data_IF_288604594602
#
_entry.id   IF_288604594602
#
_cell.length_a   1.000
_cell.length_b   1.000
_cell.length_c   1.000
_cell.angle_alpha   90.00
_cell.angle_beta   90.00
_cell.angle_gamma   90.00
#
_symmetry.space_group_name_H-M   'P 1'
#
loop_
_entity.id
_entity.type
_entity.pdbx_description
1 polymer ?
#
# COMPACT_ATOMS: atom_id res chain seq x y z
N UNK A 1 -5.42 13.16 -41.09
CA UNK A 1 -6.55 13.52 -40.08
C UNK A 1 -6.99 14.46 -39.53
N UNK A 2 -5.89 15.51 -39.24
CA UNK A 2 -6.86 16.72 -39.08
C UNK A 2 -8.05 17.02 -39.44
N UNK A 3 -7.99 17.02 -40.73
CA UNK A 3 -9.24 17.51 -41.96
C UNK A 3 -10.49 16.24 -41.43
N UNK A 4 -10.42 15.26 -40.96
CA UNK A 4 -11.67 13.87 -40.66
C UNK A 4 -11.99 14.53 -39.19
N UNK A 5 -11.49 15.07 -38.51
CA UNK A 5 -11.58 15.33 -37.27
C UNK A 5 -12.68 16.77 -36.72
N UNK A 6 -12.45 17.68 -37.85
CA UNK A 6 -13.29 19.05 -37.90
C UNK A 6 -12.33 19.74 -36.72
N UNK A 7 -11.09 19.29 -36.25
CA UNK A 7 -9.68 19.55 -35.26
C UNK A 7 -10.15 19.33 -34.36
N UNK A 8 -11.09 18.75 -33.44
CA UNK A 8 -11.37 17.70 -32.83
C UNK A 8 -11.05 16.18 -32.62
N UNK A 9 -9.61 16.25 -31.98
CA UNK A 9 -8.80 14.63 -32.04
C UNK A 9 -9.42 14.18 -31.01
N UNK A 10 -9.78 14.40 -30.08
CA UNK A 10 -10.21 13.93 -28.64
C UNK A 10 -11.41 13.13 -28.90
N UNK A 11 -12.09 14.05 -29.32
CA UNK A 11 -13.85 13.69 -29.71
C UNK A 11 -13.58 12.40 -30.83
N UNK A 12 -12.70 12.40 -31.70
CA UNK A 12 -12.41 11.45 -32.90
C UNK A 12 -11.98 10.16 -31.55
N UNK A 13 -11.09 10.21 -31.08
CA UNK A 13 -10.20 9.55 -30.17
C UNK A 13 -11.71 8.42 -29.19
N UNK A 14 -12.25 9.54 -28.75
CA UNK A 14 -13.24 8.82 -27.85
C UNK A 14 -14.82 8.28 -28.43
N UNK A 15 -14.77 8.60 -29.43
CA UNK A 15 -15.22 7.43 -30.95
C UNK A 15 -15.01 6.52 -30.72
N UNK A 16 -13.29 6.36 -31.05
CA UNK A 16 -12.64 5.01 -31.49
C UNK A 16 -12.55 4.29 -30.29
N UNK A 17 -12.51 4.62 -28.61
CA UNK A 17 -12.48 3.99 -27.98
C UNK A 17 -13.57 3.29 -27.75
N UNK A 18 -14.79 3.44 -28.19
CA UNK A 18 -16.42 3.34 -27.87
C UNK A 18 -16.80 2.53 -28.85
N UNK A 19 -16.13 2.56 -30.10
CA UNK A 19 -15.81 1.74 -30.70
C UNK A 19 -15.13 0.05 -30.55
N UNK A 20 -14.10 0.46 -30.29
CA UNK A 20 -13.41 -0.45 -29.41
C UNK A 20 -13.67 -1.36 -28.62
N UNK A 21 -14.27 -0.48 -27.78
CA UNK A 21 -15.01 -1.48 -26.72
C UNK A 21 -16.46 -2.15 -27.11
N UNK A 22 -16.97 -1.53 -28.29
CA UNK A 22 -18.07 -2.49 -28.57
C UNK A 22 -17.19 -3.45 -29.54
N UNK A 23 -16.39 -3.36 -30.39
CA UNK A 23 -15.60 -4.46 -31.34
C UNK A 23 -15.36 -5.58 -29.76
N UNK A 24 -14.57 -5.11 -28.62
CA UNK A 24 -14.05 -5.95 -27.62
C UNK A 24 -14.98 -7.09 -27.31
N UNK A 25 -16.35 -6.40 -27.01
CA UNK A 25 -17.21 -7.60 -26.19
C UNK A 25 -18.13 -8.31 -27.48
N UNK A 26 -18.52 -8.04 -28.99
CA UNK A 26 -19.22 -8.78 -29.81
C UNK A 26 -18.04 -9.72 -29.73
N UNK A 27 -16.56 -9.37 -30.70
CA UNK A 27 -15.39 -10.59 -30.09
C UNK A 27 -15.42 -11.47 -28.75
N UNK A 28 -15.81 -10.85 -27.60
CA UNK A 28 -15.35 -11.71 -26.47
C UNK A 28 -16.45 -13.02 -26.83
N UNK A 29 -18.06 -12.67 -26.82
CA UNK A 29 -19.12 -13.25 -26.81
C UNK A 29 -19.17 -14.61 -28.09
N UNK A 30 -18.34 -13.83 -29.41
CA UNK A 30 -19.14 -15.31 -30.44
C UNK A 30 -17.03 -15.68 -30.71
N UNK A 31 -16.13 -14.99 -30.69
CA UNK A 31 -14.96 -15.93 -31.72
C UNK A 31 -13.82 -15.93 -30.78
N UNK A 32 -14.16 -15.15 -29.52
CA UNK A 32 -12.53 -14.90 -28.38
C UNK A 32 -11.12 -14.28 -29.56
N UNK A 33 -11.49 -13.76 -30.43
CA UNK A 33 -10.32 -13.31 -31.27
C UNK A 33 -10.88 -11.69 -31.45
N UNK A 34 -9.21 -10.64 -31.20
CA UNK A 34 -8.87 -9.76 -31.18
C UNK A 34 -8.39 -9.02 -31.95
N UNK A 35 -8.08 -9.55 -33.19
CA UNK A 35 -6.73 -9.02 -34.25
C UNK A 35 -6.90 -7.84 -34.29
N UNK A 36 -7.64 -6.79 -34.45
CA UNK A 36 -8.05 -5.42 -34.88
C UNK A 36 -7.63 -4.26 -33.61
N UNK A 37 -7.22 -5.06 -32.64
CA UNK A 37 -7.39 -4.72 -30.63
C UNK A 37 -6.19 -3.59 -30.49
N UNK A 38 -5.23 -4.06 -31.47
CA UNK A 38 -4.04 -3.15 -31.50
C UNK A 38 -4.28 -1.80 -32.45
N UNK A 39 -4.52 -2.35 -33.36
CA UNK A 39 -4.63 -1.01 -34.70
C UNK A 39 -5.64 -0.05 -34.00
N UNK A 40 -6.90 -0.52 -32.97
CA UNK A 40 -7.75 0.82 -32.16
C UNK A 40 -7.06 0.72 -31.84
N UNK A 41 -5.88 0.41 -30.39
CA UNK A 41 -5.40 1.51 -29.30
C UNK A 41 -4.43 2.23 -30.25
N UNK A 42 -3.61 1.58 -31.19
CA UNK A 42 -2.93 2.61 -31.90
C UNK A 42 -3.49 4.29 -32.48
N UNK A 43 -4.57 3.78 -33.03
CA UNK A 43 -5.34 4.82 -33.57
C UNK A 43 -5.89 5.58 -32.55
N UNK A 44 -6.38 5.10 -31.92
CA UNK A 44 -6.45 6.23 -30.58
C UNK A 44 -5.47 6.79 -29.81
N UNK A 45 -4.96 6.57 -29.65
CA UNK A 45 -3.39 7.23 -28.90
C UNK A 45 -2.75 8.07 -29.68
N UNK A 46 -2.31 7.80 -31.42
CA UNK A 46 -2.46 8.10 -32.36
C UNK A 46 -3.28 9.82 -32.70
N UNK A 47 -4.83 9.55 -32.26
CA UNK A 47 -5.31 10.91 -32.10
C UNK A 47 -5.17 11.55 -30.73
N UNK A 48 -5.18 11.16 -29.52
CA UNK A 48 -5.27 11.54 -28.22
C UNK A 48 -4.35 10.54 -27.18
N UNK A 49 -3.15 10.88 -26.95
CA UNK A 49 -2.23 9.83 -25.79
C UNK A 49 -2.64 9.93 -24.50
N UNK A 50 -3.59 11.32 -24.35
CA UNK A 50 -3.59 11.27 -22.66
C UNK A 50 -4.78 11.01 -22.03
N UNK A 51 -4.82 10.04 -23.11
CA UNK A 51 -6.53 9.34 -22.26
C UNK A 51 -5.81 7.71 -21.37
N UNK A 52 -5.62 8.06 -20.04
CA UNK A 52 -5.08 7.37 -19.64
C UNK A 52 -6.09 5.95 -19.29
N UNK A 53 -7.07 6.11 -19.50
CA UNK A 53 -8.21 5.01 -19.36
C UNK A 53 -8.12 4.15 -20.28
N UNK A 54 -7.83 4.43 -21.84
CA UNK A 54 -7.38 3.62 -22.96
C UNK A 54 -6.38 2.79 -22.74
N UNK A 55 -5.18 3.30 -22.00
CA UNK A 55 -3.80 2.42 -21.66
C UNK A 55 -4.69 1.84 -20.80
N UNK A 56 -4.89 1.54 -19.58
CA UNK A 56 -5.61 0.87 -18.44
C UNK A 56 -6.52 -0.49 -18.96
N UNK A 57 -7.60 0.19 -20.04
CA UNK A 57 -8.07 -1.11 -20.73
C UNK A 57 -7.89 -1.91 -21.60
N UNK A 58 -6.37 -1.03 -22.38
CA UNK A 58 -5.88 -2.16 -23.37
C UNK A 58 -5.04 -3.00 -22.41
N UNK A 59 -4.30 -2.77 -21.67
CA UNK A 59 -3.11 -3.83 -21.01
C UNK A 59 -4.25 -4.50 -20.54
N UNK A 60 -5.59 -4.36 -19.79
CA UNK A 60 -6.15 -5.16 -19.31
C UNK A 60 -7.23 -6.52 -19.88
N UNK A 61 -7.88 -5.70 -21.04
CA UNK A 61 -8.63 -6.34 -21.78
C UNK A 61 -8.13 -7.06 -22.69
N UNK A 62 -6.97 -7.14 -23.24
CA UNK A 62 -6.63 -8.08 -24.45
C UNK A 62 -5.76 -9.37 -23.79
N UNK A 63 -5.82 -9.74 -22.14
CA UNK A 63 -5.99 -10.89 -21.90
C UNK A 63 -7.28 -11.51 -21.76
N UNK A 64 -8.62 -11.11 -22.09
CA UNK A 64 -9.58 -11.70 -22.16
C UNK A 64 -10.36 -12.46 -23.68
N UNK A 65 -10.75 -13.48 -23.07
CA UNK A 65 -11.30 -13.94 -24.24
C UNK A 65 -10.53 -14.47 -24.97
N UNK A 66 -9.36 -15.10 -25.05
CA UNK A 66 -8.22 -15.93 -25.43
C UNK A 66 -7.45 -16.55 -24.47
N UNK A 67 -6.33 -17.93 -25.03
CA UNK A 67 -5.99 -18.37 -24.09
C UNK A 67 -4.70 -16.93 -23.39
N UNK A 68 -4.47 -17.27 -22.05
CA UNK A 68 -3.37 -16.19 -22.03
C UNK A 68 -2.06 -17.50 -21.89
N UNK A 69 -1.38 -16.58 -23.13
CA UNK A 69 -0.26 -17.00 -23.14
C UNK A 69 0.92 -15.76 -22.91
N UNK A 70 2.01 -15.84 -23.26
CA UNK A 70 3.00 -15.41 -22.50
C UNK A 70 3.30 -14.18 -24.05
N UNK A 71 3.25 -14.96 -25.02
CA UNK A 71 2.44 -13.20 -26.10
C UNK A 71 1.72 -12.50 -25.80
N UNK A 72 0.22 -12.85 -25.78
CA UNK A 72 -0.22 -11.86 -24.53
C UNK A 72 -0.20 -11.31 -23.11
N UNK A 73 0.71 -11.88 -23.11
CA UNK A 73 0.68 -11.34 -21.83
C UNK A 73 2.25 -10.08 -21.68
N UNK A 74 3.13 -10.27 -22.80
CA UNK A 74 4.02 -9.48 -23.75
C UNK A 74 3.14 -8.16 -24.02
N UNK A 75 2.35 -8.11 -24.65
CA UNK A 75 1.43 -7.21 -24.75
C UNK A 75 0.60 -6.82 -24.29
N UNK A 76 0.37 -7.02 -23.21
CA UNK A 76 -0.86 -6.50 -22.07
C UNK A 76 0.47 -5.28 -21.45
N UNK A 77 1.68 -6.20 -21.12
CA UNK A 77 2.77 -5.69 -20.77
C UNK A 77 3.36 -3.99 -21.30
N UNK A 78 3.54 -4.14 -23.13
CA UNK A 78 3.37 -3.36 -23.63
C UNK A 78 2.40 -1.83 -23.21
N UNK A 79 1.40 -2.45 -23.56
CA UNK A 79 0.49 -1.59 -23.38
C UNK A 79 0.50 -0.51 -21.81
N UNK A 80 0.70 -1.18 -20.59
CA UNK A 80 0.55 -0.88 -19.47
C UNK A 80 2.22 0.07 -19.78
N UNK A 81 3.25 -0.23 -19.97
CA UNK A 81 4.21 0.46 -20.06
C UNK A 81 4.43 1.83 -20.90
N UNK A 82 3.35 1.48 -22.41
CA UNK A 82 3.73 2.81 -23.18
C UNK A 82 2.34 4.10 -22.51
N UNK A 83 1.42 3.57 -21.50
CA UNK A 83 0.79 3.96 -20.57
C UNK A 83 1.73 5.32 -19.57
N UNK A 84 2.50 3.92 -19.01
CA UNK A 84 3.53 4.86 -17.90
C UNK A 84 4.42 5.72 -18.39
N UNK A 85 4.79 5.52 -19.78
CA UNK A 85 5.29 7.20 -20.67
C UNK A 85 4.62 8.08 -20.48
N UNK A 86 3.51 8.32 -20.71
CA UNK A 86 2.29 9.20 -20.90
C UNK A 86 1.77 9.64 -19.17
N UNK A 87 1.85 8.51 -18.52
CA UNK A 87 0.86 8.52 -16.75
C UNK A 87 2.21 7.61 -15.86
N UNK A 88 3.19 8.41 -15.82
CA UNK A 88 4.50 8.15 -14.27
C UNK A 88 4.01 7.48 -13.49
N UNK A 89 2.67 8.23 -12.82
CA UNK A 89 2.38 7.82 -11.68
C UNK A 89 1.06 7.48 -11.67
N UNK A 90 0.49 6.81 -12.63
CA UNK A 90 -0.57 6.07 -12.33
C UNK A 90 -0.35 3.99 -12.09
N UNK A 91 -0.96 4.11 -10.63
CA UNK A 91 -0.71 2.92 -9.84
C UNK A 91 -1.48 1.69 -10.59
N UNK A 92 -2.54 1.82 -11.15
CA UNK A 92 -3.00 0.67 -11.93
C UNK A 92 -2.33 0.27 -13.24
N UNK A 93 -1.28 1.34 -14.30
CA UNK A 93 -0.61 0.36 -15.09
C UNK A 93 0.50 -0.50 -14.35
N UNK A 94 0.86 0.25 -13.28
CA UNK A 94 2.31 -0.87 -12.53
C UNK A 94 1.22 -2.35 -11.77
N UNK A 95 0.27 -2.07 -11.12
CA UNK A 95 -0.49 -3.12 -10.85
C UNK A 95 -1.11 -4.40 -12.10
N UNK A 96 -1.16 -3.52 -13.67
CA UNK A 96 -1.47 -4.78 -14.26
C UNK A 96 -0.23 -5.53 -14.70
N UNK A 97 1.06 -4.88 -14.86
CA UNK A 97 2.27 -5.18 -15.18
C UNK A 97 2.62 -6.38 -13.92
N UNK A 98 2.47 -5.76 -12.68
CA UNK A 98 2.58 -6.74 -11.79
C UNK A 98 1.63 -8.22 -11.73
N UNK A 99 0.45 -8.06 -12.18
CA UNK A 99 -0.74 -8.82 -12.59
C UNK A 99 -0.62 -9.99 -13.81
N UNK A 100 0.08 -9.93 -14.56
CA UNK A 100 0.63 -10.23 -15.78
C UNK A 100 1.56 -10.74 -15.42
N UNK A 101 2.97 -10.54 -15.02
CA UNK A 101 3.85 -11.15 -14.28
C UNK A 101 4.23 -12.39 -13.64
N UNK A 102 2.62 -12.11 -13.04
CA UNK A 102 2.69 -13.32 -11.47
C UNK A 102 1.64 -14.56 -12.27
N UNK A 103 0.30 -14.07 -13.07
CA UNK A 103 -0.51 -15.07 -13.43
C UNK A 103 -0.74 -15.30 -14.48
N UNK A 104 -0.17 -14.33 -15.39
CA UNK A 104 0.15 -14.41 -17.13
C UNK A 104 0.87 -15.16 -17.92
N UNK A 105 2.70 -14.92 -17.33
CA UNK A 105 3.53 -15.89 -17.93
C UNK A 105 3.48 -16.74 -17.23
N UNK A 106 4.04 -18.14 -18.37
CA UNK A 106 3.97 -19.41 -17.80
C UNK A 106 5.84 -19.35 -17.67
N UNK A 107 6.35 -19.44 -16.60
CA UNK A 107 8.31 -19.40 -16.19
C UNK A 107 8.74 -20.97 -17.21
N UNK A 108 9.42 -20.77 -17.74
CA UNK A 108 10.80 -21.88 -18.54
C UNK A 108 10.91 -23.00 -16.84
N UNK A 109 11.58 -22.09 -16.05
CA UNK A 109 11.83 -23.16 -14.99
C UNK A 109 12.20 -21.85 -13.67
N UNK A 110 12.40 -22.77 -12.52
CA UNK A 110 11.74 -22.23 -11.20
C UNK A 110 12.56 -21.08 -11.35
N UNK A 111 13.98 -20.74 -11.67
CA UNK A 111 14.72 -19.27 -11.22
C UNK A 111 14.23 -18.17 -12.26
N UNK A 112 13.41 -18.56 -13.42
CA UNK A 112 12.67 -17.47 -14.21
C UNK A 112 11.20 -17.15 -13.23
N UNK A 113 10.65 -18.41 -12.86
CA UNK A 113 9.72 -18.17 -11.76
C UNK A 113 9.76 -17.03 -10.87
N UNK A 114 11.06 -17.57 -10.12
CA UNK A 114 11.69 -16.98 -8.93
C UNK A 114 11.65 -15.05 -9.30
N UNK A 115 12.38 -14.73 -10.56
CA UNK A 115 12.69 -13.43 -11.17
C UNK A 115 11.49 -13.25 -11.68
N UNK A 116 10.37 -13.87 -12.35
CA UNK A 116 8.74 -12.84 -12.56
C UNK A 116 8.41 -12.81 -11.14
N UNK A 117 8.06 -13.34 -10.31
CA UNK A 117 7.98 -13.35 -9.26
C UNK A 117 7.85 -12.45 -8.32
N UNK A 118 9.55 -12.31 -8.42
CA UNK A 118 10.40 -10.73 -7.50
C UNK A 118 9.79 -9.53 -8.49
N UNK A 119 10.07 -9.37 -9.93
CA UNK A 119 9.70 -8.31 -10.62
C UNK A 119 8.28 -7.85 -10.25
N UNK A 120 7.17 -8.42 -9.64
CA UNK A 120 6.00 -8.56 -10.14
C UNK A 120 5.63 -7.99 -8.83
N UNK A 121 6.32 -8.07 -7.72
CA UNK A 121 5.94 -7.67 -6.30
C UNK A 121 6.96 -5.96 -6.38
N UNK A 122 7.94 -6.36 -7.19
CA UNK A 122 9.07 -4.66 -7.08
C UNK A 122 7.53 -3.81 -7.82
N UNK A 123 6.80 -4.16 -8.71
CA UNK A 123 5.66 -3.37 -9.80
C UNK A 123 4.43 -3.14 -8.80
N UNK A 124 4.36 -3.96 -7.95
CA UNK A 124 3.12 -4.00 -7.01
C UNK A 124 3.57 -3.14 -5.94
N UNK A 125 4.64 -3.21 -5.63
CA UNK A 125 5.16 -2.11 -4.14
C UNK A 125 5.21 -0.66 -4.85
N UNK A 126 5.51 -0.30 -5.93
CA UNK A 126 5.24 0.85 -6.73
C UNK A 126 3.56 0.92 -6.45
N UNK A 127 3.05 0.14 -7.06
CA UNK A 127 0.91 0.66 -6.93
C UNK A 127 0.98 1.11 -5.76
N UNK A 128 0.88 0.51 -4.50
CA UNK A 128 0.74 0.80 -3.57
C UNK A 128 1.31 1.95 -2.83
N UNK A 129 2.63 2.07 -3.08
CA UNK A 129 3.18 3.30 -3.02
C UNK A 129 1.94 4.91 -3.34
N UNK A 130 1.76 4.58 -4.15
CA UNK A 130 0.40 5.82 -4.47
C UNK A 130 -0.80 5.80 -3.73
N UNK A 131 -0.60 6.91 -2.94
CA UNK A 131 -2.17 7.43 -2.06
C UNK A 131 -3.22 7.17 -2.84
N UNK A 132 -3.34 7.32 -4.26
CA UNK A 132 -4.57 7.15 -4.70
C UNK A 132 -5.01 5.64 -5.53
N UNK A 133 -4.23 4.60 -4.88
CA UNK A 133 -4.28 3.53 -5.37
C UNK A 133 -5.46 2.42 -4.46
N UNK A 134 -6.92 2.23 -4.49
CA UNK A 134 -7.82 2.00 -4.15
C UNK A 134 -7.61 -0.02 -4.47
N UNK A 135 -6.90 -0.57 -3.53
CA UNK A 135 -7.17 -2.08 -3.47
C UNK A 135 -6.90 -2.90 -2.15
N UNK A 136 -8.14 -3.71 -2.20
CA UNK A 136 -7.31 -4.77 -0.76
C UNK A 136 -6.07 -4.64 -0.53
N UNK A 137 -6.22 -3.68 0.75
CA UNK A 137 -5.01 -3.74 1.65
C UNK A 137 -3.84 -5.15 1.95
N UNK A 138 -4.91 -6.05 2.14
CA UNK A 138 -4.66 -7.09 2.60
C UNK A 138 -4.02 -8.15 1.49
N UNK A 139 -3.80 -7.90 0.28
CA UNK A 139 -3.13 -8.15 -1.05
C UNK A 139 -1.66 -8.36 -0.84
N UNK A 140 -1.69 -6.92 -0.85
CA UNK A 140 0.45 -6.56 -0.70
C UNK A 140 1.27 -7.81 0.35
N UNK A 141 0.36 -7.99 1.65
CA UNK A 141 0.18 -8.55 2.99
C UNK A 141 1.00 -10.14 2.50
N UNK A 142 -0.66 -10.46 1.92
CA UNK A 142 -0.43 -11.70 1.24
C UNK A 142 0.74 -12.25 0.19
N UNK A 143 1.20 -11.21 -0.76
CA UNK A 143 1.97 -10.96 -1.85
C UNK A 143 3.57 -11.47 -0.38
N UNK A 144 3.99 -10.64 0.12
CA UNK A 144 4.67 -10.56 0.94
C UNK A 144 5.44 -11.88 1.80
N UNK A 145 4.00 -12.45 2.30
CA UNK A 145 4.14 -13.73 3.39
C UNK A 145 4.55 -14.77 1.98
N UNK A 146 3.82 -14.58 0.76
CA UNK A 146 4.03 -15.78 0.00
C UNK A 146 5.52 -15.55 -0.96
N UNK A 147 6.11 -14.37 -1.05
CA UNK A 147 8.16 -14.33 -0.89
C UNK A 147 8.55 -14.78 0.36
N UNK A 148 8.41 -14.83 1.64
CA UNK A 148 9.18 -14.95 2.41
C UNK A 148 9.53 -13.62 3.16
N UNK A 149 9.00 -12.62 2.25
CA UNK A 149 9.68 -11.60 3.32
C UNK A 149 8.61 -10.73 4.44
N UNK A 150 8.82 -11.55 5.19
CA UNK A 150 8.08 -11.53 6.31
C UNK A 150 7.89 -10.37 6.87
N UNK A 151 9.43 -9.57 7.37
CA UNK A 151 9.09 -8.57 8.20
C UNK A 151 8.27 -6.74 6.99
N UNK A 152 8.83 -7.35 5.54
CA UNK A 152 8.04 -6.52 4.59
C UNK A 152 6.56 -6.89 5.19
N UNK A 153 5.96 -7.99 5.01
CA UNK A 153 4.47 -7.98 5.46
C UNK A 153 4.29 -7.65 7.11
N UNK A 154 4.47 -7.77 8.15
CA UNK A 154 4.41 -7.41 8.97
C UNK A 154 4.44 -5.35 8.77
N UNK A 155 5.19 -4.60 7.87
CA UNK A 155 4.93 -3.18 7.98
C UNK A 155 4.04 -2.90 6.95
N UNK A 156 3.73 -3.64 6.22
CA UNK A 156 2.79 -3.40 5.22
C UNK A 156 1.25 -3.31 5.85
N UNK A 157 1.07 -4.85 7.17
CA UNK A 157 -0.29 -4.72 6.97
C UNK A 157 -0.29 -3.65 8.20
N UNK A 158 0.65 -2.75 8.96
CA UNK A 158 0.60 -1.90 10.46
C UNK A 158 0.65 -0.66 9.35
N UNK A 159 0.95 -0.71 7.95
CA UNK A 159 0.66 0.87 7.39
C UNK A 159 -0.74 0.86 6.83
N UNK A 160 -1.45 -0.04 6.86
CA UNK A 160 -2.46 -0.53 5.67
C UNK A 160 -4.13 -0.61 6.75
N UNK A 161 -3.78 -0.89 7.83
CA UNK A 161 -4.82 -1.63 9.26
C UNK A 161 -5.32 -0.50 9.43
N UNK A 162 -4.64 0.73 9.10
CA UNK A 162 -5.28 1.87 10.02
C UNK A 162 -6.52 2.53 8.93
N UNK A 163 -6.23 2.38 7.40
CA UNK A 163 -7.17 2.55 6.10
C UNK A 163 -8.45 1.73 5.82
N UNK A 164 -7.52 0.04 5.93
CA UNK A 164 -8.88 -0.69 6.17
C UNK A 164 -10.09 -1.16 6.51
N UNK A 165 -10.91 -1.12 5.91
CA UNK A 165 -12.23 -1.29 6.25
C UNK A 165 -12.43 -2.45 7.40
N UNK A 166 -13.47 -2.82 8.57
CA UNK A 166 -13.51 -3.47 9.77
C UNK A 166 -13.41 -4.95 8.92
N UNK A 167 -14.17 -5.79 8.05
CA UNK A 167 -14.08 -6.68 7.23
C UNK A 167 -12.72 -7.14 7.04
N UNK A 168 -12.04 -6.01 6.35
CA UNK A 168 -10.61 -5.92 5.62
C UNK A 168 -9.43 -6.72 6.97
N UNK A 169 -9.66 -5.73 8.12
CA UNK A 169 -9.44 -6.06 9.31
C UNK A 169 -9.08 -7.17 9.64
N UNK A 170 -10.38 -8.16 9.54
CA UNK A 170 -10.56 -9.42 10.23
C UNK A 170 -10.08 -10.33 9.18
N UNK A 171 -10.19 -9.86 8.07
CA UNK A 171 -9.51 -10.91 7.34
C UNK A 171 -8.14 -10.41 7.09
N UNK A 172 -7.64 -9.69 7.44
CA UNK A 172 -6.22 -9.67 7.80
C UNK A 172 -5.69 -10.44 8.92
N UNK A 173 -6.36 -10.29 9.71
CA UNK A 173 -5.84 -11.16 11.32
C UNK A 173 -6.06 -12.79 10.57
N UNK A 174 -6.95 -13.18 9.99
CA UNK A 174 -6.81 -14.32 9.64
C UNK A 174 -5.60 -14.92 9.30
N UNK A 175 -5.43 -14.18 7.87
CA UNK A 175 -4.36 -14.32 6.88
C UNK A 175 -3.03 -14.31 7.85
N UNK A 176 -2.64 -13.62 9.01
CA UNK A 176 -1.70 -13.68 9.85
C UNK A 176 -1.63 -14.93 10.62
N UNK A 177 -3.07 -15.33 11.09
CA UNK A 177 -2.76 -16.50 12.11
C UNK A 177 -2.88 -17.31 11.07
N UNK A 178 -2.98 -17.91 10.05
CA UNK A 178 -3.01 -18.94 9.28
C UNK A 178 -1.39 -19.10 8.71
N UNK A 179 -0.45 -17.82 9.13
CA UNK A 179 0.57 -18.06 8.94
C UNK A 179 1.44 -18.24 10.01
N UNK A 180 0.66 -18.65 11.04
CA UNK A 180 1.78 -18.71 12.26
C UNK A 180 1.87 -17.18 12.59
N UNK A 181 1.41 -15.97 12.58
CA UNK A 181 1.78 -14.75 13.14
C UNK A 181 0.67 -14.19 14.14
N UNK A 182 0.23 -15.53 14.97
CA UNK A 182 -0.92 -15.03 15.86
C UNK A 182 -0.48 -13.84 16.71
N UNK A 183 0.68 -13.92 17.68
CA UNK A 183 1.16 -12.57 18.45
C UNK A 183 1.16 -11.06 17.23
N UNK A 184 1.40 -11.17 16.39
CA UNK A 184 0.99 -9.79 15.26
C UNK A 184 -0.76 -9.59 15.13
N UNK A 185 -1.29 -11.03 14.83
CA UNK A 185 -2.77 -10.91 14.64
C UNK A 185 -3.51 -10.19 15.96
N UNK A 186 -2.65 -11.11 17.17
CA UNK A 186 -3.78 -10.64 18.68
C UNK A 186 -3.50 -8.89 19.05
N UNK A 187 -1.74 -8.63 18.38
CA UNK A 187 -1.49 -7.00 18.69
C UNK A 187 -2.76 -6.03 17.95
N UNK A 188 -2.94 -6.42 16.49
CA UNK A 188 -3.76 -5.51 15.74
C UNK A 188 -5.36 -5.81 16.50
N UNK A 189 -5.83 -6.92 16.71
CA UNK A 189 -6.73 -7.42 17.74
C UNK A 189 -6.60 -6.38 18.13
N UNK A 190 -6.09 -6.02 19.41
CA UNK A 190 -5.65 -5.31 21.13
C UNK A 190 -5.79 -4.15 20.83
N UNK A 191 -4.90 -3.51 19.11
CA UNK A 191 -5.06 -2.28 19.08
C UNK A 191 -7.05 -1.91 18.57
N UNK A 192 -7.88 -2.51 18.14
CA UNK A 192 -8.87 -2.23 17.71
C UNK A 192 -9.71 -2.26 18.54
N UNK A 193 -9.55 -2.94 19.90
CA UNK A 193 -10.49 -2.90 21.21
C UNK A 193 -9.54 -1.34 22.05
N UNK A 194 -8.09 -1.20 21.91
CA UNK A 194 -7.98 0.24 22.57
C UNK A 194 -8.20 1.09 21.59
N UNK A 195 -8.86 1.00 20.57
CA UNK A 195 -9.26 2.16 19.74
C UNK A 195 -10.58 2.47 20.15
N UNK A 196 -11.48 0.68 20.52
CA UNK A 196 -12.97 1.06 20.58
C UNK A 196 -13.30 1.79 21.69
N UNK A 197 -12.14 1.34 22.96
CA UNK A 197 -12.77 1.25 24.36
C UNK A 197 -12.37 3.26 24.93
N UNK A 198 -10.73 3.44 24.15
CA UNK A 198 -9.85 4.97 24.78
C UNK A 198 -10.67 5.86 23.19
N UNK A 199 -10.73 5.86 22.04
CA UNK A 199 -10.83 6.87 21.42
C UNK A 199 -11.70 6.40 20.22
N UNK A 200 -12.77 6.54 20.71
CA UNK A 200 -14.40 6.17 19.38
C UNK A 200 -14.86 6.84 19.02
N UNK A 201 -14.21 8.21 19.17
CA UNK A 201 -14.45 9.59 18.36
C UNK A 201 -13.52 9.52 17.47
N UNK A 202 -11.95 8.80 17.60
CA UNK A 202 -11.05 8.84 16.69
C UNK A 202 -11.08 8.22 15.63
N UNK A 203 -10.26 8.68 14.16
CA UNK A 203 -9.88 7.35 12.98
C UNK A 203 -9.07 6.84 14.01
N UNK A 204 -9.14 5.56 13.18
CA UNK A 204 -8.15 4.21 13.36
C UNK A 204 -6.99 4.76 13.30
N UNK A 205 -6.27 5.68 12.16
CA UNK A 205 -4.90 6.22 11.99
C UNK A 205 -4.19 6.66 13.35
N UNK A 206 -5.32 7.67 13.44
CA UNK A 206 -5.10 8.67 14.84
C UNK A 206 -4.69 7.71 16.25
N UNK A 207 -5.55 6.57 16.55
CA UNK A 207 -5.71 5.62 17.71
C UNK A 207 -4.71 5.16 17.79
N UNK A 208 -4.07 4.67 16.48
CA UNK A 208 -3.07 3.86 16.22
C UNK A 208 -1.50 5.10 16.89
N UNK A 209 -1.78 6.09 16.60
CA UNK A 209 -0.74 6.71 16.87
C UNK A 209 -0.67 7.57 18.33
N UNK A 210 -1.72 7.90 19.00
CA UNK A 210 -1.94 7.57 20.37
C UNK A 210 -1.43 6.88 21.46
N UNK A 211 -1.91 5.09 20.81
CA UNK A 211 -1.52 4.52 21.46
C UNK A 211 -2.91 4.13 22.42
N UNK A 212 -2.98 3.13 23.43
CA UNK A 212 -3.48 2.79 25.14
C UNK A 212 -3.73 4.31 25.51
N UNK A 213 -4.65 4.55 25.39
CA UNK A 213 -5.02 5.75 26.30
C UNK A 213 -4.41 5.58 27.77
N UNK A 214 -3.25 5.44 28.43
CA UNK A 214 -2.68 5.83 29.48
C UNK A 214 -3.68 6.33 30.41
N UNK A 215 -4.56 5.39 31.56
CA UNK A 215 -5.40 5.90 32.35
C UNK A 215 -4.60 6.60 32.94
N UNK A 216 -4.18 7.64 32.66
CA UNK A 216 -3.43 8.50 34.21
C UNK A 216 -4.68 8.38 34.89
N UNK A 217 -4.52 7.56 36.25
CA UNK A 217 -5.32 7.26 37.37
C UNK A 217 -5.84 8.97 37.79
N UNK A 218 -7.23 9.23 37.84
CA UNK A 218 -7.77 10.64 38.47
C UNK A 218 -6.59 10.86 39.67
N UNK A 219 -5.76 12.01 39.25
CA UNK A 219 -4.88 12.12 40.88
C UNK A 219 -5.96 11.73 41.64
N UNK A 220 -5.44 10.69 42.49
CA UNK A 220 -6.57 10.02 43.61
C UNK A 220 -5.21 10.71 44.78
N UNK A 221 -5.60 11.84 45.02
CA UNK A 221 -4.84 12.32 46.38
C UNK A 221 -3.52 12.22 45.74
N UNK A 222 -2.31 13.36 45.48
CA UNK A 222 -1.10 13.01 45.04
C UNK A 222 -0.08 12.43 46.33
N UNK A 223 -0.21 12.18 46.93
CA UNK A 223 0.09 11.66 48.32
C UNK A 223 0.14 10.41 48.52
N UNK A 224 -0.36 9.20 48.26
CA UNK A 224 -0.43 7.71 48.42
C UNK A 224 -0.32 6.69 47.44
N UNK A 225 1.03 6.10 47.01
CA UNK A 225 1.52 5.66 45.90
C UNK A 225 1.47 3.90 46.13
N UNK A 226 0.92 3.59 47.51
CA UNK A 226 0.35 2.54 47.53
C UNK A 226 -0.94 2.09 46.85
N UNK A 227 -1.43 2.85 46.17
CA UNK A 227 -2.93 3.07 45.55
C UNK A 227 -3.12 2.70 44.36
N UNK A 228 -1.80 2.84 43.44
CA UNK A 228 -1.44 2.68 42.43
C UNK A 228 -2.37 1.76 41.39
N UNK A 229 -3.05 1.77 40.52
CA UNK A 229 -3.59 0.25 40.11
C UNK A 229 -1.87 -0.21 38.96
N UNK A 230 -1.57 -1.50 39.45
CA UNK A 230 -0.05 -1.75 38.66
C UNK A 230 -0.91 -1.84 37.03
N UNK A 231 -0.11 -1.44 36.34
CA UNK A 231 0.15 -1.30 34.87
C UNK A 231 0.33 -2.77 34.22
N UNK A 232 -0.76 -3.39 33.49
CA UNK A 232 -0.38 -4.72 32.59
C UNK A 232 0.77 -4.22 31.51
N UNK A 233 1.77 -5.48 31.70
CA UNK A 233 2.99 -4.69 31.21
C UNK A 233 2.71 -4.83 29.77
N UNK A 234 3.57 -3.75 29.19
CA UNK A 234 3.62 -3.73 27.50
C UNK A 234 4.55 -4.55 27.04
N UNK A 235 4.16 -5.76 26.38
CA UNK A 235 4.80 -6.63 26.00
C UNK A 235 6.73 -6.06 25.48
N UNK A 236 7.09 -6.84 26.17
CA UNK A 236 8.64 -6.46 25.53
C UNK A 236 9.23 -6.32 24.03
N UNK A 237 8.13 -7.58 23.20
CA UNK A 237 8.85 -7.07 22.16
C UNK A 237 7.94 -5.82 21.35
N UNK A 238 6.59 -5.00 21.67
CA UNK A 238 6.48 -4.39 21.37
C UNK A 238 7.33 -2.48 21.78
N UNK A 239 7.89 -2.96 23.00
CA UNK A 239 8.66 -1.96 22.93
C UNK A 239 9.87 -2.11 22.87
N UNK A 240 10.63 -3.01 22.62
CA UNK A 240 11.51 -3.29 20.97
C UNK A 240 11.39 -2.46 19.91
N UNK A 241 10.11 -2.22 19.53
CA UNK A 241 9.63 -2.48 18.14
C UNK A 241 9.55 -0.54 18.05
N UNK A 242 8.91 -0.48 19.00
CA UNK A 242 8.42 1.10 18.73
C UNK A 242 9.70 2.34 19.50
N UNK A 243 11.00 1.02 19.58
CA UNK A 243 11.96 2.11 20.35
C UNK A 243 11.81 2.35 21.63
N UNK A 244 10.80 2.36 22.34
CA UNK A 244 10.80 2.87 23.37
C UNK A 244 11.99 2.15 24.28
N UNK A 245 13.32 2.55 24.13
CA UNK A 245 14.60 1.96 25.32
C UNK A 245 13.76 1.72 26.68
N UNK A 246 13.91 0.60 27.51
CA UNK A 246 13.44 -0.11 28.91
C UNK A 246 13.20 1.08 29.42
N UNK A 247 11.95 1.00 30.01
CA UNK A 247 11.25 1.91 31.04
C UNK A 247 11.75 1.41 32.08
N UNK A 248 13.12 1.81 32.82
CA UNK A 248 13.64 1.64 34.27
C UNK A 248 12.07 1.66 34.84
N UNK A 249 10.99 0.65 35.94
CA UNK A 249 10.61 1.15 36.56
C UNK A 249 11.14 1.86 37.38
N UNK A 250 10.25 3.67 37.74
CA UNK A 250 10.58 4.09 38.58
C UNK A 250 10.36 3.81 40.01
N UNK A 251 10.89 2.62 40.69
CA UNK A 251 11.32 2.79 42.02
C UNK A 251 11.20 3.56 42.62
N UNK A 252 10.40 4.10 43.77
CA UNK A 252 10.41 5.55 44.23
C UNK A 252 11.57 6.30 44.81
N UNK A 253 12.82 6.31 44.34
CA UNK A 253 13.84 6.84 45.31
C UNK A 253 13.97 7.78 44.61
N UNK A 254 13.40 8.95 45.06
CA UNK A 254 14.09 10.28 45.19
C UNK A 254 14.35 11.23 43.72
N UNK A 255 13.37 11.85 43.58
CA UNK A 255 13.20 12.97 42.78
C UNK A 255 13.17 14.46 43.51
N UNK A 256 14.54 14.49 43.73
CA UNK A 256 14.68 15.98 44.45
C UNK A 256 14.59 17.36 42.91
N UNK A 257 13.83 17.82 43.37
CA UNK A 257 13.47 19.43 42.56
C UNK A 257 14.80 20.44 42.52
N UNK A 258 15.73 19.91 43.58
CA UNK A 258 16.96 21.23 43.61
C UNK A 258 18.00 21.24 42.29
N UNK A 259 17.93 20.54 41.18
CA UNK A 259 19.02 19.88 40.60
C UNK A 259 18.67 20.90 39.59
N UNK A 260 17.74 21.63 39.33
CA UNK A 260 17.45 22.72 37.87
C UNK A 260 17.54 23.84 38.13
N UNK A 261 18.16 24.52 39.18
CA UNK A 261 18.08 25.80 38.87
C UNK A 261 19.69 26.35 39.07
N UNK A 262 20.52 25.86 38.48
CA UNK A 262 21.78 25.91 38.63
C UNK A 262 22.75 25.80 37.27
N UNK A 263 22.10 26.17 36.13
CA UNK A 263 23.02 25.81 34.70
C UNK A 263 22.92 27.33 33.83
N UNK A 264 23.61 28.40 34.07
CA UNK A 264 24.10 29.60 33.41
C UNK A 264 24.26 29.19 31.90
N UNK A 265 22.88 29.69 30.92
CA UNK A 265 23.25 29.93 29.84
C UNK A 265 24.43 31.53 29.60
N UNK A 266 25.66 30.83 29.86
CA UNK A 266 26.62 32.36 29.45
C UNK A 266 27.40 31.60 28.18
N UNK A 267 27.85 32.62 27.20
CA UNK A 267 28.73 31.96 26.45
C UNK A 267 28.97 31.16 25.16
N UNK A 268 28.08 31.36 24.05
CA UNK A 268 29.12 31.27 23.07
C UNK A 268 28.44 32.03 21.61
N UNK A 269 28.85 32.91 21.72
CA UNK A 269 29.06 33.89 20.36
C UNK A 269 30.73 33.71 20.09
N UNK A 270 30.75 33.24 18.45
CA UNK A 270 31.91 33.70 18.37
C UNK A 270 32.14 34.11 16.59
N UNK A 271 32.85 35.24 16.36
CA UNK A 271 32.46 36.05 15.21
C UNK A 271 33.91 35.67 14.30
N UNK A 272 33.70 34.95 12.97
CA UNK A 272 34.44 35.50 11.81
C UNK A 272 34.08 35.15 10.11
N UNK A 273 34.22 36.55 9.56
CA UNK A 273 34.21 36.47 8.69
C UNK A 273 35.84 36.70 7.97
N UNK A 274 36.71 36.31 7.40
CA UNK A 274 37.87 36.70 6.29
C UNK A 274 38.24 35.59 5.53
N UNK A 275 37.54 35.49 4.19
CA UNK A 275 38.39 35.28 2.69
C UNK A 275 37.76 34.74 1.94
#
# INVERSE_FOLDING_TARGET
>A
MRMASLGNQGFAADLLFLRAAHYFVEHLVTDSRLPWLDLYLEAIWGLDANIAQSYRWGAQVIKFGQKIDEEVAIRANRFARLGLEYFPNDPWLYHEIAFNLRYSYQPRDAQDEKRLRGLALQYLETAYSFPSFAMDPNYLVGQYLRAGRDDDSVQAALETYAQATEEQRTNLRSLLNDRNRAALAGELAWLDQAHKRDFPWADPTLALFLGPKRVAAPPAQPAQPENWYREPAVPAELQKRLGMGSVVPLDGAGWRADEWAGRDLAAQASPTLAR
#
